data_IF_078335711065
#
_entry.id   IF_078335711065
#
_cell.length_a   1.000
_cell.length_b   1.000
_cell.length_c   1.000
_cell.angle_alpha   90.00
_cell.angle_beta   90.00
_cell.angle_gamma   90.00
#
_symmetry.space_group_name_H-M   'P 1'
#
loop_
_entity.id
_entity.type
_entity.pdbx_description
1 polymer ?
#
# COMPACT_ATOMS: atom_id res chain seq x y z
N UNK A 1 8.21 -19.99 -14.24
CA UNK A 1 7.14 -19.60 -13.26
C UNK A 1 7.52 -18.09 -12.16
N UNK A 2 7.80 -17.34 -12.94
CA UNK A 2 8.70 -16.33 -11.94
C UNK A 2 7.68 -15.44 -11.09
N UNK A 3 6.80 -14.89 -12.37
CA UNK A 3 5.83 -14.13 -11.92
C UNK A 3 5.03 -13.85 -10.80
N UNK A 4 4.92 -15.53 -10.46
CA UNK A 4 3.91 -15.44 -9.18
C UNK A 4 4.38 -15.27 -7.98
N UNK A 5 6.01 -15.83 -7.94
CA UNK A 5 6.91 -16.01 -7.00
C UNK A 5 7.29 -14.05 -6.61
N UNK A 6 7.51 -13.40 -7.53
CA UNK A 6 7.55 -12.55 -7.54
C UNK A 6 6.36 -11.45 -7.33
N UNK A 7 5.28 -11.76 -7.08
CA UNK A 7 3.97 -11.00 -7.06
C UNK A 7 3.95 -11.28 -5.42
N UNK A 8 4.31 -12.82 -4.68
CA UNK A 8 4.30 -12.84 -3.58
C UNK A 8 5.29 -12.12 -2.11
N UNK A 9 6.52 -11.95 -3.16
CA UNK A 9 7.67 -11.69 -2.60
C UNK A 9 7.49 -9.77 -2.62
N UNK A 10 6.78 -8.98 -3.74
CA UNK A 10 6.25 -7.56 -3.51
C UNK A 10 5.64 -7.44 -2.70
N UNK A 11 4.26 -8.95 -2.47
CA UNK A 11 3.75 -8.29 -1.00
C UNK A 11 3.96 -8.48 0.27
N UNK A 12 4.86 -9.09 0.66
CA UNK A 12 5.78 -9.47 1.51
C UNK A 12 6.25 -8.26 1.87
N UNK A 13 7.01 -7.71 0.69
CA UNK A 13 7.96 -6.43 0.86
C UNK A 13 6.85 -5.61 1.02
N UNK A 14 5.51 -5.58 1.05
CA UNK A 14 4.98 -4.61 1.14
C UNK A 14 4.53 -4.47 2.73
N UNK A 15 3.89 -5.45 3.07
CA UNK A 15 4.06 -5.60 4.38
C UNK A 15 4.83 -5.46 5.37
N UNK A 16 6.11 -5.58 5.26
CA UNK A 16 7.21 -5.16 5.79
C UNK A 16 7.23 -3.77 5.49
N UNK A 17 6.89 -3.00 4.54
CA UNK A 17 6.78 -1.82 4.43
C UNK A 17 5.75 -0.77 5.35
N UNK A 18 5.52 -1.74 5.16
CA UNK A 18 3.38 -1.12 5.99
C UNK A 18 3.46 -1.63 7.71
N UNK A 19 4.22 -2.30 8.23
CA UNK A 19 4.56 -2.94 9.37
C UNK A 19 3.10 -3.34 9.75
N UNK A 20 2.56 -3.75 9.01
CA UNK A 20 1.34 -4.40 8.94
C UNK A 20 0.91 -5.79 8.84
N UNK A 21 0.42 -6.22 10.38
CA UNK A 21 0.15 -7.64 10.25
C UNK A 21 -1.23 -8.15 9.60
N UNK A 22 -1.97 -7.04 9.16
CA UNK A 22 -3.32 -7.54 8.72
C UNK A 22 -3.07 -8.02 7.07
N UNK A 23 -1.93 -7.85 6.54
CA UNK A 23 -1.58 -8.14 5.35
C UNK A 23 -0.69 -9.76 5.04
N UNK A 24 -1.84 -10.61 5.04
CA UNK A 24 -1.59 -11.99 4.99
C UNK A 24 -0.88 -12.65 3.51
N UNK A 25 -0.40 -13.55 3.62
CA UNK A 25 0.38 -13.72 2.30
C UNK A 25 -0.48 -14.98 1.44
N UNK A 26 -0.86 -14.75 0.54
CA UNK A 26 -1.85 -16.07 -0.07
C UNK A 26 -0.64 -17.27 -0.66
N UNK A 27 -1.52 -18.22 -1.17
CA UNK A 27 -0.77 -19.44 -1.47
C UNK A 27 -0.54 -18.67 -3.28
N UNK A 28 0.71 -19.23 -3.52
CA UNK A 28 1.45 -18.44 -4.68
C UNK A 28 0.65 -19.23 -6.44
N UNK A 29 -0.41 -20.93 -5.63
CA UNK A 29 -0.74 -21.36 -6.71
C UNK A 29 -2.12 -20.83 -6.77
N UNK A 30 -2.69 -20.19 -6.20
CA UNK A 30 -3.71 -19.52 -6.31
C UNK A 30 -3.73 -19.25 -8.10
N UNK A 31 -5.37 -19.47 -8.53
CA UNK A 31 -5.59 -19.43 -9.99
C UNK A 31 -5.72 -17.75 -10.00
N UNK A 32 -5.90 -16.87 -8.82
CA UNK A 32 -6.80 -15.46 -9.13
C UNK A 32 -5.14 -14.74 -8.37
N UNK A 33 -3.91 -15.83 -8.28
CA UNK A 33 -3.08 -14.65 -7.21
C UNK A 33 -3.01 -13.11 -7.05
N UNK A 34 -2.86 -13.01 -8.80
CA UNK A 34 -2.94 -11.16 -8.69
C UNK A 34 -4.15 -10.65 -7.90
N UNK A 35 -5.49 -10.67 -8.13
CA UNK A 35 -6.62 -10.27 -7.09
C UNK A 35 -6.52 -10.70 -5.49
N UNK A 36 -5.93 -11.22 -4.86
CA UNK A 36 -5.84 -11.81 -3.35
C UNK A 36 -4.88 -10.54 -3.36
N UNK A 37 -3.47 -10.27 -4.27
CA UNK A 37 -2.46 -9.42 -3.92
C UNK A 37 -2.86 -8.29 -3.89
N UNK A 38 -3.26 -7.48 -5.12
CA UNK A 38 -4.43 -6.24 -5.42
C UNK A 38 -5.36 -6.00 -4.37
N UNK A 39 -6.03 -6.45 -3.32
CA UNK A 39 -6.62 -6.60 -2.14
C UNK A 39 -6.22 -5.66 -1.05
N UNK A 40 -4.54 -6.25 -0.82
CA UNK A 40 -3.96 -5.13 -0.25
C UNK A 40 -3.60 -3.87 -0.43
N UNK A 41 -3.66 -3.43 -1.60
CA UNK A 41 -3.23 -2.65 -2.35
C UNK A 41 -4.17 -1.50 -2.40
N UNK A 42 -3.83 0.12 -1.56
CA UNK A 42 -5.61 1.22 -2.08
C UNK A 42 -5.70 1.66 -3.10
N UNK A 43 -4.64 1.53 -4.61
CA UNK A 43 -4.85 2.13 -5.88
C UNK A 43 -6.08 1.73 -6.37
N UNK A 44 -6.80 2.40 -6.45
CA UNK A 44 -7.98 2.51 -7.79
C UNK A 44 -7.76 2.86 -9.09
N UNK A 45 -6.64 3.02 -9.91
CA UNK A 45 -6.18 2.42 -11.28
C UNK A 45 -5.74 1.50 -11.62
N UNK A 46 -4.66 1.07 -10.48
CA UNK A 46 -4.42 -0.36 -10.47
C UNK A 46 -5.87 -1.36 -10.83
N UNK A 47 -6.48 -1.54 -9.25
CA UNK A 47 -7.29 -2.50 -9.56
C UNK A 47 -8.73 -2.24 -10.66
N UNK A 48 -9.47 -1.41 -11.32
CA UNK A 48 -9.62 -0.97 -12.70
C UNK A 48 -8.59 -1.49 -13.85
N UNK A 49 -7.09 -1.63 -13.40
CA UNK A 49 -6.64 -1.98 -14.76
C UNK A 49 -6.91 -3.21 -14.39
N UNK A 50 -6.58 -3.89 -13.20
CA UNK A 50 -6.40 -5.50 -13.36
C UNK A 50 -8.02 -6.02 -13.66
N UNK A 51 -9.42 -5.77 -13.41
CA UNK A 51 -10.21 -6.08 -14.06
C UNK A 51 -10.70 -5.63 -15.30
N UNK A 52 -10.01 -5.21 -15.93
CA UNK A 52 -9.99 -5.37 -17.36
C UNK A 52 -9.12 -5.96 -18.17
N UNK A 53 -8.12 -6.85 -17.51
CA UNK A 53 -6.96 -7.78 -18.13
C UNK A 53 -7.93 -9.44 -18.16
N UNK A 54 -7.58 -9.83 -19.15
CA UNK A 54 -7.95 -10.98 -19.84
C UNK A 54 -7.40 -12.41 -19.12
N UNK A 55 -5.90 -12.03 -19.04
CA UNK A 55 -5.28 -13.39 -18.76
C UNK A 55 -4.95 -13.22 -17.04
N UNK A 56 -4.63 -13.93 -16.54
CA UNK A 56 -3.45 -14.04 -14.73
C UNK A 56 -2.08 -13.47 -15.55
N UNK A 57 -1.30 -14.15 -15.87
CA UNK A 57 -0.37 -13.57 -16.62
C UNK A 57 0.43 -12.88 -17.00
N UNK A 58 -0.98 -11.43 -17.79
CA UNK A 58 -1.13 -10.39 -17.97
C UNK A 58 -0.95 -9.71 -16.90
N UNK A 59 -2.10 -9.93 -16.00
CA UNK A 59 -2.46 -9.24 -14.77
C UNK A 59 -0.71 -9.37 -13.56
N UNK A 60 -0.67 -10.75 -13.50
CA UNK A 60 0.86 -9.83 -12.89
C UNK A 60 1.70 -9.48 -13.44
N UNK A 61 2.20 -9.56 -14.69
CA UNK A 61 3.31 -8.83 -14.97
C UNK A 61 2.63 -6.76 -14.55
N UNK A 62 1.39 -6.62 -14.74
CA UNK A 62 1.30 -5.44 -14.51
C UNK A 62 1.64 -5.12 -12.99
N UNK A 63 0.83 -6.31 -11.80
CA UNK A 63 1.39 -5.65 -10.64
C UNK A 63 2.68 -5.87 -10.12
N UNK A 64 3.56 -6.72 -10.78
CA UNK A 64 4.59 -6.68 -10.39
C UNK A 64 5.49 -5.57 -11.15
N UNK A 65 4.93 -4.85 -12.31
CA UNK A 65 5.57 -3.83 -12.52
C UNK A 65 5.19 -2.32 -11.61
N UNK A 66 4.05 -2.54 -10.89
CA UNK A 66 3.32 -1.41 -10.00
C UNK A 66 4.14 -1.29 -8.99
N UNK A 67 4.00 -3.02 -7.82
CA UNK A 67 4.73 -3.06 -6.80
C UNK A 67 5.45 -2.32 -6.12
N UNK A 68 7.01 -1.74 -7.04
CA UNK A 68 8.24 -1.58 -6.68
C UNK A 68 7.64 0.33 -6.08
N UNK A 69 7.16 1.11 -7.14
CA UNK A 69 6.89 2.24 -7.00
C UNK A 69 6.08 2.72 -5.49
N UNK A 70 5.08 1.77 -5.79
CA UNK A 70 3.41 1.64 -4.77
C UNK A 70 4.67 1.80 -3.29
N UNK A 71 5.39 0.26 -3.35
CA UNK A 71 5.86 -0.14 -2.21
C UNK A 71 6.56 1.95 -1.49
N UNK A 72 7.38 1.86 -2.29
CA UNK A 72 8.16 3.17 -2.33
C UNK A 72 7.56 4.34 -1.56
N UNK A 73 5.87 4.62 -2.12
CA UNK A 73 5.30 5.30 -1.47
C UNK A 73 5.10 4.92 0.21
N UNK A 74 4.56 3.75 0.34
CA UNK A 74 3.81 3.58 1.82
C UNK A 74 5.30 3.72 2.69
N UNK A 75 6.31 3.07 1.97
CA UNK A 75 7.47 3.78 3.13
C UNK A 75 7.79 5.06 3.69
N UNK A 76 7.71 5.89 2.27
CA UNK A 76 7.74 7.21 2.41
C UNK A 76 6.40 8.06 3.56
N UNK A 77 4.83 7.26 3.26
CA UNK A 77 4.37 7.97 3.92
C UNK A 77 4.26 7.38 5.34
N UNK A 78 4.46 5.96 5.63
CA UNK A 78 4.88 5.33 6.91
C UNK A 78 6.25 5.90 7.96
N UNK A 79 7.12 6.88 7.12
CA UNK A 79 8.19 7.64 7.52
C UNK A 79 7.60 8.69 8.08
N UNK A 80 6.70 9.63 7.37
CA UNK A 80 6.33 10.37 7.51
C UNK A 80 5.36 10.63 8.53
N UNK A 81 4.75 9.42 8.56
CA UNK A 81 3.95 9.89 9.73
C UNK A 81 4.70 9.09 11.34
N UNK A 82 5.83 8.14 11.16
CA UNK A 82 6.86 7.98 12.17
C UNK A 82 7.67 9.44 12.47
N UNK A 83 8.01 10.05 11.81
CA UNK A 83 8.70 11.14 12.51
C UNK A 83 8.11 12.48 12.59
N UNK A 84 6.83 12.31 11.98
CA UNK A 84 5.54 13.83 12.36
C UNK A 84 5.71 14.17 13.71
N UNK A 85 6.01 14.85 14.48
CA UNK A 85 5.61 15.10 15.59
C UNK A 85 4.36 15.72 16.06
N UNK A 86 3.30 15.39 16.26
CA UNK A 86 1.84 15.74 16.98
C UNK A 86 1.51 17.22 16.20
N UNK A 87 2.20 17.31 14.51
CA UNK A 87 1.20 18.69 14.38
C UNK A 87 -0.36 18.85 14.46
N UNK A 88 -0.75 19.19 15.53
CA UNK A 88 -2.29 19.26 15.73
C UNK A 88 -2.12 19.69 17.38
N UNK A 89 -1.15 20.77 18.00
CA UNK A 89 -1.33 21.51 19.16
C UNK A 89 -1.40 23.20 18.71
N UNK A 90 -1.51 23.32 17.62
CA UNK A 90 -1.81 25.05 17.31
C UNK A 90 -2.04 25.62 18.56
N UNK A 91 -1.26 26.25 19.33
CA UNK A 91 -1.93 26.91 20.92
C UNK A 91 -3.00 28.21 20.07
N UNK A 92 -4.52 27.84 19.88
CA UNK A 92 -5.57 28.80 20.40
C UNK A 92 -4.89 29.76 21.62
N UNK A 93 -3.52 30.33 22.21
CA UNK A 93 -3.91 31.40 22.58
C UNK A 93 -5.30 32.05 22.45
N UNK A 94 -6.13 32.19 22.88
CA UNK A 94 -7.23 32.75 22.77
C UNK A 94 -7.27 33.69 23.72
N UNK A 95 -7.19 34.99 23.46
CA UNK A 95 -6.33 36.05 23.74
C UNK A 95 -7.61 36.88 24.83
N UNK A 96 -7.90 36.14 26.12
CA UNK A 96 -8.64 37.45 26.77
C UNK A 96 -7.86 38.04 27.49
N UNK A 97 -7.78 39.62 27.11
CA UNK A 97 -7.68 40.42 27.90
C UNK A 97 -8.98 42.03 27.80
N UNK A 98 -9.18 42.09 29.07
CA UNK A 98 -9.96 43.01 29.20
C UNK A 98 -11.77 42.75 28.50
N UNK A 99 -12.67 43.21 29.40
CA UNK A 99 -13.32 44.37 30.49
C UNK A 99 -14.67 44.08 31.19
N UNK A 100 -14.77 44.00 32.54
CA UNK A 100 -15.41 44.04 33.06
C UNK A 100 -15.67 44.42 34.70
#
# INVERSE_FOLDING_TARGET
NDLRAMAIAGLTALRSADDSEDIYIPDSRDPQLSFRVAWFITDLVLRQTLLGLRSEAERLRQLNAFLPEYIARVRRTNHVKKVAPRNGHGMIKLGDSHAG
#
